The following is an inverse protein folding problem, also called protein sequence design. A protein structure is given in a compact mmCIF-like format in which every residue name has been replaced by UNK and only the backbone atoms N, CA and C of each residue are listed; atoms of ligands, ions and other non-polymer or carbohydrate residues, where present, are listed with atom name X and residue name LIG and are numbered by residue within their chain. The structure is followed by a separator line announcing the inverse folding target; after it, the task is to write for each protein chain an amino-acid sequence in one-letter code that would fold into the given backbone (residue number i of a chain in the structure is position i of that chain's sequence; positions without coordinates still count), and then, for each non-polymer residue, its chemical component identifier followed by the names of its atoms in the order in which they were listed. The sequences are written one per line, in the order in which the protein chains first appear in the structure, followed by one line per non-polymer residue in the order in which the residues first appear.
data_IF_603083536296
#
_entry.id   IF_603083536296
#
_cell.length_a   1.000
_cell.length_b   1.000
_cell.length_c   1.000
_cell.angle_alpha   90.00
_cell.angle_beta   90.00
_cell.angle_gamma   90.00
#
_symmetry.space_group_name_H-M   'P 1'
#
loop_
_entity.id
_entity.type
_entity.pdbx_description
1 polymer ?
#
# COMPACT_ATOMS: atom_id res chain seq x y z
N UNK A 1 -17.77 -25.12 20.71
CA UNK A 1 -16.63 -24.20 20.61
C UNK A 1 -16.60 -23.17 20.76
N UNK A 2 -17.62 -22.01 20.27
CA UNK A 2 -17.61 -20.63 20.37
C UNK A 2 -18.48 -20.01 21.65
N UNK A 3 -18.57 -20.43 23.06
CA UNK A 3 -19.10 -19.99 23.96
C UNK A 3 -19.43 -18.67 23.87
N UNK A 4 -19.02 -17.83 24.42
CA UNK A 4 -19.10 -16.46 25.01
C UNK A 4 -18.80 -15.40 23.73
N UNK A 5 -17.74 -15.51 22.91
CA UNK A 5 -17.11 -15.06 22.04
C UNK A 5 -18.09 -14.56 21.00
N UNK A 6 -19.16 -16.15 20.31
CA UNK A 6 -20.43 -15.98 19.12
C UNK A 6 -21.45 -15.07 19.96
N UNK A 7 -21.87 -15.06 20.94
CA UNK A 7 -22.89 -13.91 21.57
C UNK A 7 -21.83 -11.80 21.36
N UNK A 8 -20.94 -12.05 21.65
CA UNK A 8 -20.38 -10.74 21.74
C UNK A 8 -19.93 -10.62 20.02
N UNK A 9 -19.62 -11.46 19.62
CA UNK A 9 -19.19 -10.87 17.83
C UNK A 9 -20.51 -10.63 17.65
N UNK A 10 -22.12 -11.51 17.82
CA UNK A 10 -23.47 -10.71 17.24
C UNK A 10 -23.93 -9.71 17.77
N UNK A 11 -23.38 -9.66 19.14
CA UNK A 11 -23.74 -8.33 19.25
C UNK A 11 -22.98 -6.81 18.62
N UNK A 12 -21.78 -7.15 18.73
CA UNK A 12 -21.05 -5.72 17.78
C UNK A 12 -22.09 -6.05 16.55
N UNK A 13 -22.05 -7.04 15.48
CA UNK A 13 -22.66 -6.89 14.51
C UNK A 13 -23.85 -6.11 14.38
N UNK A 14 -24.69 -6.71 15.16
CA UNK A 14 -26.08 -5.89 15.46
C UNK A 14 -26.01 -4.18 15.03
N UNK A 15 -24.56 -4.02 16.72
CA UNK A 15 -24.47 -2.87 17.14
C UNK A 15 -23.91 -1.49 15.45
N UNK A 16 -23.36 -2.55 14.22
CA UNK A 16 -22.37 -1.71 13.42
C UNK A 16 -24.14 -1.81 11.84
N UNK A 17 -24.87 -2.80 12.21
CA UNK A 17 -25.90 -2.83 11.52
C UNK A 17 -26.94 -1.12 12.02
N UNK A 18 -27.26 -1.22 12.76
CA UNK A 18 -27.86 -0.02 13.51
C UNK A 18 -27.78 1.05 13.35
N UNK A 19 -25.98 1.59 13.97
CA UNK A 19 -25.07 2.29 13.52
C UNK A 19 -25.62 3.21 11.64
N UNK A 20 -25.99 1.91 11.13
CA UNK A 20 -25.63 1.98 9.80
C UNK A 20 -24.28 2.16 8.70
N UNK A 21 -23.23 1.36 10.07
CA UNK A 21 -22.28 0.93 9.16
C UNK A 21 -22.01 -0.38 8.37
N UNK A 22 -22.91 -1.26 8.52
CA UNK A 22 -22.35 -2.57 7.76
C UNK A 22 -22.76 -2.61 6.35
N UNK A 23 -22.03 -2.58 5.50
CA UNK A 23 -21.86 -2.60 4.14
C UNK A 23 -22.26 -3.59 3.52
N UNK A 24 -23.33 -3.92 3.06
CA UNK A 24 -23.19 -5.07 2.08
C UNK A 24 -22.42 -5.29 0.47
N UNK A 25 -21.98 -5.75 0.28
CA UNK A 25 -21.28 -6.58 -1.25
C UNK A 25 -21.81 -6.41 -2.29
N UNK A 26 -21.59 -5.60 -2.54
CA UNK A 26 -22.23 -5.65 -4.72
C UNK A 26 -21.28 -6.80 -5.31
N UNK A 27 -22.34 -7.93 -5.58
CA UNK A 27 -21.54 -8.70 -6.09
C UNK A 27 -21.59 -8.26 -8.03
N UNK A 28 -19.97 -7.79 -8.06
CA UNK A 28 -19.85 -7.72 -10.25
C UNK A 28 -19.85 -9.23 -10.56
N UNK A 29 -20.90 -8.88 -11.51
CA UNK A 29 -20.70 -10.04 -12.70
C UNK A 29 -19.99 -10.51 -14.03
N UNK A 30 -19.52 -9.01 -13.96
CA UNK A 30 -18.66 -9.26 -15.41
C UNK A 30 -17.33 -8.37 -15.22
N UNK A 31 -16.62 -8.16 -16.13
CA UNK A 31 -15.22 -7.66 -16.01
C UNK A 31 -14.89 -6.20 -15.68
N UNK A 32 -14.30 -5.31 -14.96
CA UNK A 32 -13.86 -4.65 -14.40
C UNK A 32 -13.82 -3.16 -15.77
N UNK A 33 -14.58 -2.61 -15.57
CA UNK A 33 -14.95 -1.51 -16.36
C UNK A 33 -15.95 -0.13 -15.57
N UNK A 34 -15.40 0.81 -16.68
CA UNK A 34 -16.30 2.36 -16.52
C UNK A 34 -17.91 1.99 -16.02
N UNK A 35 -18.29 1.10 -16.98
CA UNK A 35 -19.64 0.30 -16.80
C UNK A 35 -19.75 -0.65 -16.07
N UNK A 36 -20.41 -1.33 -15.06
CA UNK A 36 -20.19 -2.59 -14.76
C UNK A 36 -21.65 -3.29 -14.54
N UNK A 37 -21.88 -4.62 -14.83
CA UNK A 37 -22.73 -5.38 -14.23
C UNK A 37 -23.19 -5.97 -12.79
N UNK A 38 -23.82 -5.77 -12.11
CA UNK A 38 -24.16 -6.25 -10.80
C UNK A 38 -24.80 -7.50 -10.59
N UNK A 39 -25.13 -8.15 -9.94
CA UNK A 39 -26.13 -9.44 -9.34
C UNK A 39 -27.66 -8.97 -9.64
N UNK A 40 -28.05 -8.22 -9.84
CA UNK A 40 -29.39 -8.08 -9.66
C UNK A 40 -29.84 -7.43 -11.66
N UNK A 41 -28.79 -7.73 -11.98
CA UNK A 41 -28.36 -7.04 -13.54
C UNK A 41 -28.69 -6.00 -14.09
N UNK A 42 -28.52 -4.99 -12.84
CA UNK A 42 -28.34 -3.39 -13.53
C UNK A 42 -27.34 -3.47 -13.67
N UNK A 43 -26.62 -2.33 -14.81
CA UNK A 43 -25.68 -1.78 -15.27
C UNK A 43 -25.40 -0.64 -14.08
N UNK A 44 -24.14 -0.12 -13.69
CA UNK A 44 -23.74 0.87 -13.49
C UNK A 44 -22.62 1.44 -13.73
N UNK A 45 -22.54 3.05 -12.89
CA UNK A 45 -20.84 3.63 -13.58
C UNK A 45 -20.56 3.14 -12.34
N UNK A 46 -19.19 2.72 -12.36
CA UNK A 46 -17.87 2.13 -11.36
C UNK A 46 -17.21 3.47 -10.71
N UNK A 47 -17.32 4.09 -10.06
CA UNK A 47 -16.54 4.93 -9.49
C UNK A 47 -15.09 4.59 -7.98
N UNK A 48 -15.34 3.74 -7.98
CA UNK A 48 -14.90 2.77 -6.88
C UNK A 48 -13.44 2.08 -7.50
N UNK A 49 -13.09 1.75 -8.29
CA UNK A 49 -12.51 0.77 -8.59
C UNK A 49 -10.54 1.66 -8.83
N UNK A 50 -9.55 0.75 -8.18
CA UNK A 50 -8.24 1.02 -8.47
C UNK A 50 -8.16 0.64 -9.79
N UNK A 51 -8.98 0.92 -11.16
CA UNK A 51 -8.41 0.76 -11.99
C UNK A 51 -8.25 2.04 -13.17
N UNK A 52 -7.77 2.67 -12.86
CA UNK A 52 -7.02 4.05 -13.11
C UNK A 52 -6.36 3.98 -14.46
N UNK A 53 -5.83 3.14 -14.90
CA UNK A 53 -5.23 2.87 -16.15
C UNK A 53 -6.37 2.21 -16.83
N UNK A 54 -7.75 2.04 -16.57
CA UNK A 54 -8.44 0.71 -17.67
C UNK A 54 -7.36 -0.49 -17.65
N UNK A 55 -6.65 -0.91 -16.94
CA UNK A 55 -5.98 -2.11 -17.72
C UNK A 55 -6.10 -3.48 -17.02
N UNK A 56 -7.04 -3.64 -16.47
CA UNK A 56 -7.30 -4.91 -15.29
C UNK A 56 -8.27 -5.88 -16.58
N UNK A 57 -8.88 -5.31 -17.14
CA UNK A 57 -9.57 -6.31 -18.57
C UNK A 57 -8.94 -5.84 -19.77
N UNK A 58 -7.64 -5.19 -20.20
CA UNK A 58 -7.63 -4.89 -21.13
C UNK A 58 -6.66 -6.09 -21.87
N UNK A 59 -7.54 -6.19 -23.29
CA UNK A 59 -6.88 -7.60 -23.92
C UNK A 59 -5.86 -7.96 -24.11
N UNK A 60 -4.43 -6.61 -24.38
CA UNK A 60 -2.82 -7.59 -24.35
C UNK A 60 -2.94 -7.98 -23.36
N UNK A 61 -3.30 -7.30 -21.61
CA UNK A 61 -2.61 -7.90 -20.76
C UNK A 61 -2.97 -9.14 -20.15
N UNK A 62 -4.80 -9.21 -20.61
CA UNK A 62 -5.28 -10.54 -20.42
C UNK A 62 -4.28 -11.78 -21.28
N UNK A 63 -3.84 -11.25 -22.19
CA UNK A 63 -3.69 -12.53 -23.55
C UNK A 63 -1.86 -12.81 -22.60
N UNK A 64 -1.65 -11.61 -22.63
CA UNK A 64 0.11 -12.06 -22.07
C UNK A 64 0.01 -12.60 -20.65
N UNK A 65 -1.11 -12.60 -19.99
CA UNK A 65 -1.37 -13.64 -18.89
C UNK A 65 -1.89 -14.91 -18.59
N UNK A 66 -2.18 -14.70 -19.74
CA UNK A 66 -2.62 -16.73 -20.62
C UNK A 66 -1.18 -16.90 -21.26
N UNK A 67 -0.63 -16.74 -21.91
CA UNK A 67 0.97 -17.21 -22.49
C UNK A 67 1.67 -16.99 -21.33
N UNK A 68 1.30 -16.60 -20.10
CA UNK A 68 2.31 -16.40 -19.21
C UNK A 68 2.19 -18.00 -18.11
N UNK A 69 0.93 -18.54 -18.03
CA UNK A 69 0.22 -19.45 -17.92
C UNK A 69 0.89 -21.37 -18.39
N UNK A 70 0.56 -20.69 -20.06
CA UNK A 70 1.07 -21.60 -20.58
C UNK A 70 2.57 -22.18 -20.05
N UNK A 71 3.49 -21.10 -20.06
CA UNK A 71 4.84 -20.67 -20.32
C UNK A 71 5.59 -21.16 -19.14
N UNK A 72 4.81 -20.54 -17.93
CA UNK A 72 5.81 -20.44 -16.60
C UNK A 72 4.62 -21.31 -15.63
N UNK A 73 3.44 -21.95 -15.93
CA UNK A 73 2.20 -22.34 -15.02
C UNK A 73 2.41 -21.74 -14.11
N UNK A 74 0.52 -21.68 -13.09
CA UNK A 74 0.15 -20.97 -12.42
C UNK A 74 0.98 -20.66 -11.08
N UNK A 75 2.03 -21.15 -10.19
CA UNK A 75 2.15 -21.51 -9.02
C UNK A 75 3.51 -21.10 -8.94
N UNK A 76 3.90 -20.15 -8.21
CA UNK A 76 5.56 -20.62 -7.83
C UNK A 76 5.89 -21.65 -7.00
N UNK A 77 5.27 -22.11 -6.18
CA UNK A 77 5.40 -23.40 -5.14
C UNK A 77 6.57 -23.28 -4.13
N UNK A 78 6.78 -21.87 -3.99
CA UNK A 78 7.76 -21.37 -2.98
C UNK A 78 8.18 -20.06 -2.89
N UNK A 79 8.70 -19.72 -1.70
CA UNK A 79 9.47 -18.42 -1.90
C UNK A 79 10.39 -17.84 -2.60
N UNK A 80 10.27 -16.75 -2.91
CA UNK A 80 11.47 -16.29 -3.66
C UNK A 80 13.20 -16.64 -3.22
N UNK A 81 13.58 -16.52 -2.45
CA UNK A 81 15.05 -16.78 -2.27
C UNK A 81 15.38 -18.65 -2.34
N UNK A 82 14.33 -19.17 -2.27
CA UNK A 82 14.82 -20.69 -2.07
C UNK A 82 14.20 -21.21 -3.36
N UNK A 83 13.29 -21.20 -4.07
CA UNK A 83 13.11 -21.40 -5.25
C UNK A 83 12.22 -20.96 -6.62
N UNK A 84 11.46 -20.21 -5.68
CA UNK A 84 10.53 -19.49 -6.40
C UNK A 84 10.55 -18.07 -7.28
N UNK A 85 11.69 -17.81 -7.74
CA UNK A 85 12.29 -16.70 -8.30
C UNK A 85 12.14 -17.02 -10.09
N UNK A 86 11.53 -16.81 -10.67
CA UNK A 86 11.74 -16.93 -11.90
C UNK A 86 11.95 -15.80 -12.83
N UNK A 87 12.36 -16.00 -13.95
CA UNK A 87 12.72 -14.86 -15.06
C UNK A 87 11.81 -13.63 -15.41
N UNK A 88 10.78 -13.91 -15.56
CA UNK A 88 9.71 -12.87 -15.59
C UNK A 88 10.04 -12.03 -14.10
N UNK A 89 9.63 -12.61 -12.60
CA UNK A 89 10.38 -11.56 -12.28
C UNK A 89 11.32 -10.94 -12.39
N UNK A 90 12.69 -10.89 -12.90
CA UNK A 90 13.91 -10.11 -12.94
C UNK A 90 13.98 -9.09 -13.96
N UNK A 91 12.60 -9.65 -15.09
CA UNK A 91 12.58 -8.89 -16.45
C UNK A 91 12.06 -7.52 -15.44
N UNK A 92 10.52 -8.20 -14.70
CA UNK A 92 9.45 -6.50 -14.68
C UNK A 92 10.64 -6.13 -13.00
N UNK A 93 11.40 -6.61 -12.26
CA UNK A 93 12.27 -5.33 -11.64
C UNK A 93 13.56 -4.58 -12.56
N UNK A 94 14.41 -5.28 -13.50
CA UNK A 94 14.68 -4.50 -14.82
C UNK A 94 13.57 -3.38 -15.22
N UNK A 95 12.76 -3.45 -15.38
CA UNK A 95 11.65 -2.56 -16.08
C UNK A 95 11.09 -1.62 -15.37
N UNK A 96 10.81 -1.99 -14.28
CA UNK A 96 10.53 -1.08 -13.45
C UNK A 96 11.58 -0.40 -12.78
N UNK A 97 12.79 -0.84 -12.16
CA UNK A 97 14.27 0.42 -12.23
C UNK A 97 14.40 1.26 -13.52
N UNK A 98 14.58 0.49 -14.48
CA UNK A 98 15.08 1.23 -15.75
C UNK A 98 13.73 2.56 -15.83
N UNK A 99 12.08 1.72 -15.81
CA UNK A 99 11.65 3.17 -16.01
C UNK A 99 11.01 4.17 -14.65
N UNK A 100 11.32 3.65 -13.26
CA UNK A 100 11.46 4.71 -12.43
C UNK A 100 13.15 5.74 -12.19
N UNK A 101 13.66 5.15 -12.43
CA UNK A 101 15.12 5.95 -12.52
C UNK A 101 16.08 5.19 -11.55
N UNK A 102 15.59 3.94 -10.85
CA UNK A 102 16.25 3.34 -9.64
C UNK A 102 17.03 2.77 -9.58
N UNK A 103 18.07 2.06 -8.78
CA UNK A 103 18.87 1.62 -9.06
C UNK A 103 18.72 0.04 -9.06
N UNK A 104 17.61 -0.04 -8.20
CA UNK A 104 17.46 -1.56 -7.97
C UNK A 104 15.44 -1.77 -7.81
N UNK A 105 14.83 -2.95 -8.40
CA UNK A 105 13.87 -2.98 -7.70
C UNK A 105 13.10 -4.37 -6.92
N UNK A 106 12.20 -4.46 -5.76
CA UNK A 106 11.86 -5.54 -5.38
C UNK A 106 10.31 -6.07 -5.28
N UNK A 107 9.89 -7.11 -5.89
CA UNK A 107 8.48 -7.14 -5.89
C UNK A 107 7.91 -7.63 -4.80
N UNK A 108 6.27 -6.88 -4.46
CA UNK A 108 5.54 -7.82 -3.67
C UNK A 108 4.39 -8.14 -4.48
N UNK A 109 4.09 -8.87 -3.22
CA UNK A 109 1.98 -9.66 -4.04
C UNK A 109 1.50 -8.58 -4.49
N UNK A 110 1.12 -7.31 -3.21
CA UNK A 110 0.24 -6.41 -2.88
C UNK A 110 1.00 -5.19 -2.47
N UNK A 111 0.67 -3.97 -2.69
CA UNK A 111 1.33 -3.01 -1.79
C UNK A 111 1.06 -2.91 -0.49
N UNK A 112 0.10 -3.36 0.49
CA UNK A 112 0.18 -3.66 1.46
C UNK A 112 1.17 -4.37 1.77
N UNK A 113 1.55 -5.55 1.26
CA UNK A 113 2.35 -6.25 1.82
C UNK A 113 3.82 -5.91 1.27
N UNK A 114 4.61 -5.00 0.38
CA UNK A 114 5.10 -4.15 0.48
C UNK A 114 5.60 -2.64 2.20
N UNK A 115 4.61 -2.24 1.82
CA UNK A 115 4.34 -1.58 3.42
C UNK A 115 4.45 -2.17 4.43
N UNK A 116 3.61 -3.46 4.59
CA UNK A 116 4.23 -4.46 5.67
C UNK A 116 5.82 -5.19 6.03
N UNK A 117 6.34 -5.01 5.11
CA UNK A 117 7.83 -5.67 4.44
C UNK A 117 8.63 -4.50 4.86
N UNK A 118 8.77 -3.47 4.82
CA UNK A 118 10.03 -2.31 4.82
C UNK A 118 10.57 -2.58 5.49
N UNK A 119 9.50 -1.71 6.85
CA UNK A 119 9.99 -0.93 7.59
C UNK A 119 10.90 -1.75 9.11
N UNK A 120 10.49 -3.29 9.53
CA UNK A 120 11.15 -3.71 10.62
C UNK A 120 12.24 -4.42 9.27
N UNK A 121 13.04 -4.72 8.58
CA UNK A 121 14.05 -5.18 7.90
C UNK A 121 14.99 -4.34 7.96
N UNK A 122 14.64 -2.86 8.08
CA UNK A 122 15.56 -1.66 7.38
C UNK A 122 16.42 -0.58 8.76
N UNK A 123 14.79 -0.84 9.63
CA UNK A 123 14.83 -0.13 10.71
C UNK A 123 14.87 -0.63 12.07
N UNK A 124 14.96 -0.47 12.81
CA UNK A 124 15.70 -0.73 14.37
C UNK A 124 14.84 0.11 15.73
N UNK A 125 15.22 0.10 17.12
CA UNK A 125 14.96 0.62 18.23
C UNK A 125 15.68 1.88 18.15
N UNK A 126 16.78 2.34 17.08
CA UNK A 126 17.97 3.08 17.27
C UNK A 126 17.26 4.13 16.47
N UNK A 127 16.33 3.95 15.34
CA UNK A 127 16.21 4.92 14.27
C UNK A 127 14.74 5.52 14.09
N UNK A 128 14.46 6.08 13.23
CA UNK A 128 12.90 6.67 13.73
C UNK A 128 12.16 7.27 12.30
N UNK A 129 11.05 6.60 12.50
CA UNK A 129 9.71 6.74 11.27
C UNK A 129 8.92 8.05 11.53
N UNK A 130 9.18 8.85 10.44
CA UNK A 130 8.25 10.04 10.56
C UNK A 130 7.32 10.16 9.73
N UNK A 131 5.97 9.61 10.23
CA UNK A 131 4.65 9.41 8.90
C UNK A 131 3.78 10.33 9.45
N UNK A 132 3.31 10.35 8.06
CA UNK A 132 1.83 11.72 8.14
C UNK A 132 1.11 11.13 8.39
N UNK A 133 -0.17 12.02 8.90
CA UNK A 133 -0.96 11.38 9.78
C UNK A 133 -2.21 10.94 9.03
N UNK A 134 -2.06 10.90 7.92
CA UNK A 134 -3.42 10.21 6.72
C UNK A 134 -2.63 9.38 6.33
N UNK A 135 -1.85 8.91 6.14
CA UNK A 135 -1.08 7.84 5.17
C UNK A 135 -2.45 6.54 5.67
N UNK A 136 -1.61 5.66 4.47
CA UNK A 136 -2.99 4.80 4.47
C UNK A 136 -2.62 3.28 5.37
N UNK A 137 -3.69 2.06 5.86
CA UNK A 137 -3.47 1.70 6.72
C UNK A 137 -2.46 0.66 6.79
N UNK A 138 -2.02 0.47 5.75
CA UNK A 138 -1.24 -0.32 5.34
C UNK A 138 0.74 -0.03 5.91
N UNK A 139 0.52 1.42 5.69
CA UNK A 139 2.12 2.27 6.29
C UNK A 139 1.71 2.08 7.56
N UNK A 140 0.73 2.09 8.33
CA UNK A 140 0.34 2.80 9.73
C UNK A 140 1.05 1.19 10.52
N UNK A 141 0.13 0.14 9.85
CA UNK A 141 0.26 -1.42 10.26
C UNK A 141 1.82 -1.39 10.09
N UNK A 142 2.54 -1.46 8.77
CA UNK A 142 4.17 -1.28 8.84
C UNK A 142 4.74 -1.21 9.85
N UNK A 143 4.54 0.35 10.07
CA UNK A 143 5.41 1.09 11.37
C UNK A 143 4.84 0.53 12.28
N UNK A 144 4.06 0.27 12.95
CA UNK A 144 3.58 -0.79 14.01
C UNK A 144 3.80 -1.79 14.54
N UNK A 145 4.65 -2.78 13.43
CA UNK A 145 5.16 -3.61 13.71
C UNK A 145 6.47 -3.13 13.97
N UNK A 146 7.04 -2.56 13.47
CA UNK A 146 8.62 -2.03 13.72
C UNK A 146 8.65 -1.86 15.32
N UNK A 147 10.15 -1.99 15.59
CA UNK A 147 10.70 -1.50 16.56
C UNK A 147 11.47 0.18 16.97
N UNK A 148 11.12 1.10 15.41
CA UNK A 148 11.70 2.26 15.55
C UNK A 148 11.09 3.03 16.29
N UNK A 149 11.71 4.32 16.82
CA UNK A 149 11.06 5.21 17.42
C UNK A 149 10.32 5.96 16.34
N UNK A 150 8.69 6.25 16.56
CA UNK A 150 7.87 6.70 15.98
C UNK A 150 7.28 8.03 16.12
N UNK A 151 7.27 9.14 14.82
CA UNK A 151 6.85 10.60 15.21
C UNK A 151 6.19 10.45 14.12
N UNK A 152 4.62 11.09 14.17
CA UNK A 152 3.59 11.55 13.41
C UNK A 152 3.20 13.08 13.03
N UNK A 153 3.36 13.64 12.11
CA UNK A 153 3.25 15.18 11.88
C UNK A 153 1.61 15.13 11.13
N UNK A 154 0.84 15.99 11.16
CA UNK A 154 0.10 16.28 10.67
C UNK A 154 0.19 16.62 9.20
N UNK A 155 -1.15 16.27 8.53
CA UNK A 155 -0.79 15.74 6.98
C UNK A 155 -0.53 17.24 6.01
N UNK A 156 0.03 17.01 5.59
CA UNK A 156 1.08 18.17 4.46
C UNK A 156 1.70 19.26 5.39
N UNK A 157 1.58 19.61 6.54
CA UNK A 157 2.02 20.11 7.63
C UNK A 157 3.61 20.17 7.36
N UNK A 158 4.36 20.90 6.92
CA UNK A 158 5.60 20.92 6.53
C UNK A 158 6.34 21.68 7.74
N UNK A 159 5.51 22.22 8.96
CA UNK A 159 5.86 22.66 9.81
C UNK A 159 6.31 21.86 11.38
N UNK A 160 5.63 21.18 11.02
CA UNK A 160 5.32 19.68 11.89
C UNK A 160 6.37 19.21 11.63
N UNK A 161 5.75 18.88 10.36
CA UNK A 161 7.72 17.82 10.01
C UNK A 161 8.57 18.15 10.07
N UNK A 162 9.04 19.53 9.80
CA UNK A 162 10.06 19.91 10.03
C UNK A 162 10.66 20.22 12.19
N UNK A 163 9.40 20.21 12.61
CA UNK A 163 9.80 19.75 14.07
C UNK A 163 9.29 18.57 14.70
N UNK A 164 9.07 17.24 13.86
CA UNK A 164 9.31 16.39 14.23
C UNK A 164 10.86 15.38 13.57
N UNK A 165 11.09 16.03 12.72
CA UNK A 165 12.97 16.17 11.96
C UNK A 165 13.82 16.31 13.45
N UNK A 166 13.53 17.68 13.76
CA UNK A 166 14.25 18.13 14.69
C UNK A 166 14.23 17.39 16.17
N UNK A 167 13.30 16.90 16.36
CA UNK A 167 12.94 16.27 17.51
C UNK A 167 13.42 14.72 17.26
N UNK A 168 13.98 14.42 16.78
CA UNK A 168 14.32 12.68 15.95
C UNK A 168 15.64 13.01 15.69
N UNK A 169 16.68 14.07 16.09
CA UNK A 169 17.82 14.12 15.83
C UNK A 169 18.82 13.07 16.35
N UNK A 170 18.00 12.64 17.38
CA UNK A 170 19.18 11.45 18.38
C UNK A 170 18.97 10.32 18.08
N UNK A 171 18.04 10.17 16.90
CA UNK A 171 17.91 8.64 16.56
C UNK A 171 19.25 8.56 14.95
N UNK A 172 19.82 7.37 15.50
CA UNK A 172 20.60 6.88 13.97
C UNK A 172 20.07 7.44 12.55
N UNK A 173 19.12 6.94 12.10
CA UNK A 173 18.58 7.04 11.12
C UNK A 173 17.11 7.71 10.82
N UNK A 174 16.45 8.19 10.10
CA UNK A 174 15.63 9.06 9.68
C UNK A 174 14.71 8.62 8.46
N UNK A 175 13.58 8.11 8.77
CA UNK A 175 12.28 8.34 7.56
C UNK A 175 11.35 8.71 7.35
N UNK A 176 11.34 9.84 6.41
CA UNK A 176 9.78 10.14 6.43
C UNK A 176 9.09 9.08 5.28
N UNK A 177 8.16 9.23 5.72
CA UNK A 177 6.52 8.54 5.27
C UNK A 177 5.56 9.12 4.98
N UNK A 178 5.24 8.81 3.30
CA UNK A 178 3.94 9.64 2.84
C UNK A 178 3.73 9.13 1.82
N UNK A 179 1.86 9.03 1.77
CA UNK A 179 1.05 8.93 0.37
C UNK A 179 1.82 9.53 -0.39
N UNK A 180 1.32 9.59 -2.12
CA UNK A 180 2.32 10.92 -2.86
C UNK A 180 0.68 11.44 -3.19
N UNK A 181 -0.42 10.64 -3.00
CA UNK A 181 -1.92 10.90 -3.14
C UNK A 181 -2.58 10.38 -2.35
N UNK A 182 -3.01 11.13 -0.83
CA UNK A 182 -3.95 11.14 0.07
C UNK A 182 -5.58 10.49 -0.93
N UNK A 183 -6.26 9.04 -1.03
CA UNK A 183 -6.89 8.75 -1.67
C UNK A 183 -8.12 8.43 -1.31
N UNK A 184 -8.77 9.17 -0.07
CA UNK A 184 -9.44 9.28 0.69
C UNK A 184 -9.91 10.85 0.87
N UNK A 185 -8.81 11.73 0.51
CA UNK A 185 -9.11 12.86 0.75
C UNK A 185 -8.06 13.57 -0.48
N UNK A 186 -7.95 13.03 -1.36
CA UNK A 186 -7.37 13.66 -2.91
C UNK A 186 -6.22 14.82 -2.63
N UNK A 187 -5.71 15.16 -0.88
CA UNK A 187 -4.40 15.52 -1.04
C UNK A 187 -3.24 14.89 -1.84
N UNK A 188 -2.38 15.86 -2.37
CA UNK A 188 -1.12 15.36 -2.89
C UNK A 188 -0.50 15.84 -2.15
N UNK A 189 0.48 14.97 -1.85
CA UNK A 189 1.76 15.49 -0.96
C UNK A 189 2.92 16.65 -1.97
N UNK A 190 3.37 17.43 -1.00
CA UNK A 190 4.25 18.74 -1.65
C UNK A 190 5.41 17.60 -1.37
N UNK A 191 5.88 16.95 -2.14
CA UNK A 191 7.36 15.78 -2.47
C UNK A 191 8.30 16.88 -2.54
N UNK A 192 8.40 17.86 -2.68
CA UNK A 192 9.56 18.89 -3.09
C UNK A 192 9.82 19.48 -1.97
N UNK A 193 8.69 19.81 -1.01
CA UNK A 193 9.39 20.33 0.31
C UNK A 193 9.48 19.22 1.26
N UNK A 194 9.15 18.04 1.20
CA UNK A 194 9.57 17.07 2.04
C UNK A 194 10.91 16.52 1.44
N UNK A 195 11.63 16.51 0.43
CA UNK A 195 12.77 16.41 -0.02
C UNK A 195 14.26 17.27 0.13
N UNK A 196 13.28 18.67 0.06
CA UNK A 196 14.26 19.50 0.74
C UNK A 196 14.66 19.59 2.70
N UNK A 197 13.47 19.48 3.03
CA UNK A 197 13.24 18.95 4.61
C UNK A 197 14.21 17.51 4.54
N UNK A 198 13.87 16.29 4.06
CA UNK A 198 14.96 15.32 4.21
C UNK A 198 16.52 15.55 4.08
N UNK A 199 17.00 16.28 2.93
CA UNK A 199 18.48 16.65 2.70
C UNK A 199 19.05 17.99 3.81
N UNK A 200 17.98 18.04 4.35
CA UNK A 200 18.19 19.53 5.29
C UNK A 200 18.75 18.63 6.45
N UNK A 201 17.76 17.70 6.86
CA UNK A 201 18.44 16.95 8.22
C UNK A 201 18.73 15.46 7.57
N UNK A 202 19.25 14.98 6.61
CA UNK A 202 20.00 13.91 6.44
C UNK A 202 18.75 12.95 6.79
N UNK A 203 17.42 12.54 6.25
CA UNK A 203 16.70 11.75 6.44
C UNK A 203 16.09 10.93 4.72
N UNK A 204 15.92 9.82 4.67
CA UNK A 204 15.42 9.28 4.01
C UNK A 204 13.99 9.60 3.32
N UNK A 205 13.34 9.39 2.49
CA UNK A 205 12.00 9.56 2.03
C UNK A 205 11.29 8.53 1.42
N UNK A 206 10.63 7.75 2.03
CA UNK A 206 9.53 7.15 1.35
C UNK A 206 8.02 7.36 0.93
N UNK A 207 8.12 7.06 -0.02
CA UNK A 207 6.72 7.83 -0.94
C UNK A 207 5.70 6.46 -1.23
N UNK A 208 4.16 6.15 -1.04
CA UNK A 208 3.54 5.23 -1.50
C UNK A 208 2.93 6.02 -2.03
N UNK A 209 2.68 5.43 -3.79
CA UNK A 209 2.17 6.16 -5.05
C UNK A 209 1.69 4.80 -6.12
#
# INVERSE_FOLDING_TARGET
MYGAIKSNLQKELKEIEEAGLYKKERIITKPQATEIEVSTGEKVLNFCANNYLGLSSHPEVVQAAKDALDTHGFGMSSVRFICGTQDIHKKLEEKLSSFLSTEDTILYAAAFDANGGLFEPIFGKEDAIISDSLNHASIIDGVRLCKAVRYRYQNNDMQDLETKLIESQAQRNRVIVTDGVFSMDGYIAQLDKICDLAEKYDALVMVDD
#
